data_IF_744521999388
#
_entry.id   IF_744521999388
#
_cell.length_a   1.000
_cell.length_b   1.000
_cell.length_c   1.000
_cell.angle_alpha   90.00
_cell.angle_beta   90.00
_cell.angle_gamma   90.00
#
_symmetry.space_group_name_H-M   'P 1'
#
loop_
_entity.id
_entity.type
_entity.pdbx_description
1 polymer ?
#
# COMPACT_ATOMS: atom_id res chain seq x y z
N UNK A 1 9.33 -12.84 -0.44
CA UNK A 1 8.93 -12.22 -1.02
C UNK A 1 7.73 -11.55 -0.13
N UNK A 2 7.54 -10.00 -0.59
CA UNK A 2 6.40 -9.10 -0.19
C UNK A 2 4.97 -8.90 -0.81
N UNK A 3 3.62 -8.93 -0.36
CA UNK A 3 2.79 -8.07 -1.31
C UNK A 3 1.82 -7.17 -0.15
N UNK A 4 1.80 -6.73 -1.04
CA UNK A 4 0.21 -5.88 -0.86
C UNK A 4 -0.64 -6.09 -1.37
N UNK A 5 -1.86 -6.15 -0.88
CA UNK A 5 -3.26 -6.23 -1.25
C UNK A 5 -4.15 -5.37 -1.40
N UNK A 6 -5.16 -5.21 -2.26
CA UNK A 6 -6.34 -4.52 -1.98
C UNK A 6 -7.27 -5.61 -2.25
N UNK A 7 -8.46 -6.19 -1.29
CA UNK A 7 -9.41 -7.29 -1.25
C UNK A 7 -10.16 -7.00 -1.85
N UNK A 8 -10.63 -5.49 -1.79
CA UNK A 8 -12.17 -4.85 -2.80
C UNK A 8 -11.79 -5.08 -3.93
N UNK A 9 -10.85 -4.51 -4.63
CA UNK A 9 -10.64 -4.16 -6.17
C UNK A 9 -9.65 -5.64 -6.68
N UNK A 10 -9.06 -6.70 -6.18
CA UNK A 10 -8.83 -7.54 -6.24
C UNK A 10 -7.30 -7.06 -6.81
N UNK A 11 -6.10 -6.06 -5.93
CA UNK A 11 -5.25 -5.96 -6.73
C UNK A 11 -4.49 -6.17 -6.17
N UNK A 12 -3.26 -6.60 -6.12
CA UNK A 12 -2.14 -6.91 -5.14
C UNK A 12 -0.51 -6.64 -5.86
N UNK A 13 0.07 -6.48 -5.32
CA UNK A 13 1.70 -5.58 -5.89
C UNK A 13 2.52 -6.29 -4.84
N UNK A 14 3.61 -6.66 -5.84
CA UNK A 14 4.62 -7.08 -5.52
C UNK A 14 5.90 -6.27 -4.45
N UNK A 15 6.10 -5.99 -3.35
CA UNK A 15 6.79 -5.13 -2.75
C UNK A 15 7.98 -4.87 -3.58
N UNK A 16 8.74 -5.86 -3.70
CA UNK A 16 9.96 -5.75 -4.88
C UNK A 16 10.09 -4.81 -5.57
N UNK A 17 9.36 -4.45 -6.39
CA UNK A 17 9.14 -3.74 -7.68
C UNK A 17 8.48 -2.07 -7.20
N UNK A 18 8.18 -2.15 -5.73
CA UNK A 18 8.00 -0.88 -5.76
C UNK A 18 9.21 0.35 -5.28
N UNK A 19 9.10 1.73 -5.76
CA UNK A 19 9.95 2.38 -6.02
C UNK A 19 9.68 3.54 -4.24
N UNK A 20 8.54 3.45 -4.58
CA UNK A 20 7.63 4.65 -3.24
C UNK A 20 6.30 4.48 -3.05
N UNK A 21 5.91 5.06 -1.94
CA UNK A 21 4.54 4.32 -1.25
C UNK A 21 4.35 5.90 -0.61
N UNK A 22 3.13 6.98 -1.36
CA UNK A 22 2.76 8.01 -1.17
C UNK A 22 1.55 7.92 -0.34
N UNK A 23 1.24 9.00 0.55
CA UNK A 23 0.09 9.19 1.04
C UNK A 23 -0.26 10.35 0.82
N UNK A 24 -1.54 10.70 -0.31
CA UNK A 24 -2.26 11.69 -0.49
C UNK A 24 -3.41 11.75 -0.02
N UNK A 25 -4.39 13.17 -0.39
CA UNK A 25 -5.44 13.63 0.54
C UNK A 25 -6.30 12.36 0.72
N UNK A 26 -6.17 11.28 -0.16
CA UNK A 26 -7.91 10.75 0.28
C UNK A 26 -7.40 9.02 -0.63
N UNK A 27 -6.11 8.91 -0.70
CA UNK A 27 -5.92 7.76 -1.60
C UNK A 27 -4.50 7.52 -1.37
N UNK A 28 -3.97 5.99 -1.57
CA UNK A 28 -2.54 5.68 -0.82
C UNK A 28 -1.80 5.31 -2.72
N UNK A 29 -0.98 6.13 -3.15
CA UNK A 29 -0.04 6.09 -4.25
C UNK A 29 1.18 5.08 -4.24
N UNK A 30 1.34 4.30 -5.16
CA UNK A 30 2.39 3.63 -5.50
C UNK A 30 3.30 3.30 -6.44
N UNK A 31 4.66 4.16 -6.26
CA UNK A 31 5.16 4.33 -8.04
C UNK A 31 6.34 3.19 -8.06
N UNK A 32 5.72 2.75 -8.99
CA UNK A 32 6.80 1.10 -9.59
C UNK A 32 7.35 1.57 -10.95
N UNK A 33 8.78 0.76 -11.17
CA UNK A 33 9.30 0.66 -12.27
C UNK A 33 10.53 1.45 -12.42
N UNK A 34 10.67 2.19 -11.85
CA UNK A 34 11.90 3.14 -11.41
C UNK A 34 12.15 4.11 -12.99
N UNK A 35 12.77 4.68 -12.93
CA UNK A 35 13.40 5.85 -14.13
C UNK A 35 12.29 6.11 -14.91
N UNK A 36 12.29 6.28 -16.17
CA UNK A 36 11.70 6.62 -16.82
C UNK A 36 10.33 6.02 -17.01
N UNK A 37 10.18 4.92 -16.73
CA UNK A 37 9.11 3.77 -16.73
C UNK A 37 8.30 4.24 -15.82
N UNK A 38 8.81 4.69 -14.62
CA UNK A 38 8.06 4.84 -13.30
C UNK A 38 6.49 4.72 -13.58
N UNK A 39 5.78 3.95 -12.58
CA UNK A 39 4.06 3.93 -12.80
C UNK A 39 3.62 4.21 -11.39
N UNK A 40 2.66 4.87 -11.93
CA UNK A 40 1.85 5.29 -10.13
C UNK A 40 0.67 4.80 -10.48
N UNK A 41 0.43 3.91 -9.34
CA UNK A 41 -0.63 3.32 -8.86
C UNK A 41 -1.68 3.32 -7.83
N UNK A 42 -2.94 4.42 -8.07
CA UNK A 42 -3.79 4.67 -6.90
C UNK A 42 -4.62 2.75 -6.12
N UNK A 43 -3.53 2.60 -5.16
CA UNK A 43 -3.69 1.37 -4.82
C UNK A 43 -4.99 0.80 -3.72
N UNK A 44 -5.26 2.22 -2.95
CA UNK A 44 -6.35 2.16 -2.06
C UNK A 44 -6.80 3.63 -1.91
N UNK A 45 -8.80 4.06 -1.25
CA UNK A 45 -8.62 4.98 -1.13
C UNK A 45 -9.13 4.90 0.41
N UNK A 46 -8.90 6.00 1.29
CA UNK A 46 -9.66 6.03 2.16
C UNK A 46 -9.57 7.08 2.79
N UNK A 47 -9.79 7.39 4.31
CA UNK A 47 -9.97 9.14 4.87
C UNK A 47 -8.09 9.13 5.17
N UNK A 48 -7.41 10.44 5.23
CA UNK A 48 -6.41 10.35 5.48
C UNK A 48 -5.88 9.95 6.55
N UNK A 49 -6.54 9.65 7.65
CA UNK A 49 -6.44 8.97 8.93
C UNK A 49 -5.98 7.89 8.79
N UNK A 50 -7.37 7.32 8.06
CA UNK A 50 -7.18 5.66 7.85
C UNK A 50 -5.54 5.50 7.10
N UNK A 51 -5.51 5.98 6.33
CA UNK A 51 -4.41 5.89 5.26
C UNK A 51 -2.80 6.20 5.99
N UNK A 52 -3.01 7.19 6.87
CA UNK A 52 -1.41 7.15 7.69
C UNK A 52 -1.51 6.03 8.64
N UNK A 53 -2.48 5.58 9.55
CA UNK A 53 -2.19 4.19 9.79
C UNK A 53 -1.97 3.07 9.08
N UNK A 54 -2.27 3.24 7.63
CA UNK A 54 -2.09 2.07 7.15
C UNK A 54 -0.49 2.26 6.73
N UNK A 55 -0.24 3.26 6.14
CA UNK A 55 1.29 3.59 6.10
C UNK A 55 2.13 2.97 7.30
N UNK A 56 1.68 3.79 8.47
CA UNK A 56 2.68 3.06 9.69
C UNK A 56 2.49 1.57 9.48
N UNK A 57 1.38 0.95 9.17
CA UNK A 57 1.52 -0.35 9.78
C UNK A 57 2.25 -1.09 8.07
N UNK A 58 2.45 -0.47 6.89
CA UNK A 58 2.77 -1.07 6.12
C UNK A 58 4.82 -1.26 6.16
N UNK A 59 4.76 -0.06 7.20
CA UNK A 59 6.06 0.18 7.99
C UNK A 59 6.78 -0.74 8.63
N UNK A 60 5.66 -1.16 9.36
CA UNK A 60 5.87 -2.26 10.78
C UNK A 60 5.90 -3.73 9.62
N UNK A 61 5.50 -4.02 8.45
CA UNK A 61 4.48 -5.00 7.73
C UNK A 61 6.66 -5.21 7.05
N UNK A 62 7.13 -4.10 6.40
CA UNK A 62 8.24 -4.01 5.45
C UNK A 62 9.83 -4.63 6.90
N UNK A 63 9.23 -4.56 8.13
CA UNK A 63 10.19 -4.52 9.12
C UNK A 63 9.96 -6.16 9.89
N UNK A 64 8.82 -7.05 9.64
CA UNK A 64 8.98 -7.93 10.34
C UNK A 64 8.81 -9.06 9.33
N UNK A 65 8.40 -10.24 9.40
CA UNK A 65 8.32 -11.92 8.79
C UNK A 65 7.12 -11.91 8.01
N UNK A 66 6.12 -11.01 8.04
CA UNK A 66 4.91 -11.15 7.02
C UNK A 66 5.31 -10.90 5.78
N UNK A 67 4.35 -11.74 4.82
CA UNK A 67 4.82 -12.29 3.79
C UNK A 67 3.46 -11.40 2.66
N UNK A 68 2.59 -11.50 3.54
CA UNK A 68 0.99 -10.53 2.61
C UNK A 68 0.32 -9.19 3.57
N UNK A 69 -0.09 -8.68 3.44
CA UNK A 69 -0.57 -7.51 4.24
C UNK A 69 -2.38 -7.04 3.15
N UNK A 70 -3.00 -7.37 3.63
CA UNK A 70 -4.26 -6.97 2.63
C UNK A 70 -4.85 -5.49 3.48
N UNK A 71 -4.59 -4.56 2.33
CA UNK A 71 -4.78 -3.11 2.87
C UNK A 71 -6.05 -2.67 3.44
N UNK A 72 -6.78 -3.13 2.28
CA UNK A 72 -8.48 -3.06 2.33
C UNK A 72 -8.97 -3.90 4.18
N UNK A 73 -8.51 -5.08 4.58
CA UNK A 73 -8.65 -5.32 6.12
C UNK A 73 -8.44 -4.67 7.02
N UNK A 74 -7.40 -4.25 6.60
CA UNK A 74 -6.60 -3.20 7.54
C UNK A 74 -7.28 -2.30 7.92
N UNK A 75 -7.50 -1.36 6.35
CA UNK A 75 -8.45 -0.17 6.82
C UNK A 75 -9.91 -0.29 7.48
N UNK A 76 -10.79 -1.55 7.34
CA UNK A 76 -12.06 -1.91 8.21
C UNK A 76 -11.68 -1.97 9.76
N UNK A 77 -10.47 -1.94 9.76
CA UNK A 77 -10.65 -1.67 11.27
C UNK A 77 -10.11 -0.97 12.34
N UNK A 78 -10.38 0.46 11.38
CA UNK A 78 -9.29 1.65 11.76
C UNK A 78 -10.33 2.54 11.21
N UNK A 79 -11.79 2.45 10.89
CA UNK A 79 -12.62 3.18 10.35
C UNK A 79 -13.24 4.05 11.71
#
# INVERSE_FOLDING_TARGET
MKFLINSKDNKAINLANVDEITVSCNYLKITTGGGLNAREVCFIYGSTDGLTALFKRIMTFLANDEKVLDCYEFMKGVA
#
